data_IF_731516878744
#
_entry.id   IF_731516878744
#
_cell.length_a   1.000
_cell.length_b   1.000
_cell.length_c   1.000
_cell.angle_alpha   90.00
_cell.angle_beta   90.00
_cell.angle_gamma   90.00
#
_symmetry.space_group_name_H-M   'P 1'
#
loop_
_entity.id
_entity.type
_entity.pdbx_description
1 polymer ?
#
# COMPACT_ATOMS: atom_id res chain seq x y z
N UNK A 1 18.86 -5.72 14.01
CA UNK A 1 18.31 -4.09 13.63
C UNK A 1 19.43 -3.45 12.72
N UNK A 2 20.37 -3.17 12.43
CA UNK A 2 21.06 -2.82 11.18
C UNK A 2 21.23 -3.80 10.67
N UNK A 3 21.58 -4.98 10.15
CA UNK A 3 21.29 -6.21 9.29
C UNK A 3 20.13 -6.14 8.68
N UNK A 4 19.26 -5.96 9.77
CA UNK A 4 17.21 -6.64 9.06
C UNK A 4 17.48 -4.75 7.79
N UNK A 5 17.70 -3.99 8.69
CA UNK A 5 17.26 -2.77 7.71
C UNK A 5 18.19 -2.79 6.50
N UNK A 6 19.69 -2.95 6.11
CA UNK A 6 20.17 -3.71 4.94
C UNK A 6 19.47 -4.62 4.21
N UNK A 7 18.91 -5.54 4.54
CA UNK A 7 18.48 -7.02 4.03
C UNK A 7 16.81 -6.01 3.35
N UNK A 8 16.45 -5.20 3.87
CA UNK A 8 15.35 -4.60 3.39
C UNK A 8 15.23 -3.69 2.67
N UNK A 9 16.57 -2.71 2.19
CA UNK A 9 16.47 -2.10 1.18
C UNK A 9 17.48 -2.24 0.23
N UNK A 10 17.91 -3.37 0.29
CA UNK A 10 18.55 -4.36 -0.76
C UNK A 10 17.79 -4.96 -1.39
N UNK A 11 16.66 -5.90 -0.53
CA UNK A 11 15.18 -6.47 -1.57
C UNK A 11 14.79 -5.23 -2.05
N UNK A 12 14.13 -4.00 -1.73
CA UNK A 12 13.94 -3.43 -2.32
C UNK A 12 14.26 -2.53 -3.70
N UNK A 13 15.84 -2.19 -3.19
CA UNK A 13 16.51 -1.59 -4.42
C UNK A 13 16.53 -2.69 -5.75
N UNK A 14 16.34 -4.24 -5.53
CA UNK A 14 16.82 -4.71 -6.03
C UNK A 14 15.64 -5.47 -7.29
N UNK A 15 14.54 -4.96 -6.68
CA UNK A 15 13.05 -5.10 -7.26
C UNK A 15 12.79 -3.88 -8.03
N UNK A 16 13.51 -2.74 -7.40
CA UNK A 16 13.55 -1.23 -8.19
C UNK A 16 14.17 -1.59 -9.75
N UNK A 17 15.25 -2.02 -9.50
CA UNK A 17 16.66 -2.50 -10.87
C UNK A 17 16.36 -3.39 -11.73
N UNK A 18 15.06 -4.03 -10.93
CA UNK A 18 14.69 -5.32 -12.19
C UNK A 18 13.40 -4.72 -12.84
N UNK A 19 12.58 -3.90 -12.05
CA UNK A 19 11.41 -3.26 -12.83
C UNK A 19 12.36 -1.92 -14.05
N UNK A 20 13.59 -1.33 -13.55
CA UNK A 20 14.08 -0.46 -14.35
C UNK A 20 14.75 -0.94 -15.60
N UNK A 21 15.84 -2.47 -15.91
CA UNK A 21 16.12 -3.09 -16.12
C UNK A 21 15.07 -3.51 -17.22
N UNK A 22 14.11 -3.84 -17.24
CA UNK A 22 12.92 -4.79 -18.32
C UNK A 22 12.00 -2.60 -18.70
N UNK A 23 11.99 -1.86 -18.31
CA UNK A 23 11.43 -0.97 -18.43
C UNK A 23 12.39 -0.06 -19.65
N UNK A 24 13.42 -0.58 -19.71
CA UNK A 24 14.34 0.36 -20.51
C UNK A 24 14.91 -0.81 -21.65
N UNK A 25 15.05 -2.09 -21.47
CA UNK A 25 15.46 -3.21 -22.41
C UNK A 25 14.61 -2.98 -23.61
N UNK A 26 13.04 -2.55 -23.81
CA UNK A 26 12.49 -3.00 -24.94
C UNK A 26 12.06 -1.34 -25.82
N UNK A 27 12.83 -0.35 -25.64
CA UNK A 27 12.55 1.41 -25.83
C UNK A 27 12.06 1.45 -27.79
N UNK A 28 10.85 1.17 -27.40
CA UNK A 28 10.53 1.78 -28.70
C UNK A 28 10.26 2.98 -28.88
N UNK A 29 9.07 3.76 -28.20
CA UNK A 29 9.09 5.44 -28.34
C UNK A 29 8.86 5.87 -27.08
N UNK A 30 9.11 7.09 -26.83
CA UNK A 30 8.83 7.99 -26.04
C UNK A 30 7.66 8.16 -25.24
N UNK A 31 6.63 7.49 -25.44
CA UNK A 31 5.41 7.80 -25.21
C UNK A 31 4.89 6.54 -24.66
N UNK A 32 5.89 5.05 -25.35
CA UNK A 32 5.35 4.00 -24.59
C UNK A 32 6.36 3.98 -23.40
N UNK A 33 7.87 4.73 -23.20
CA UNK A 33 8.34 4.26 -22.13
C UNK A 33 7.44 5.12 -21.19
N UNK A 34 6.76 6.09 -21.39
CA UNK A 34 5.81 6.49 -20.06
C UNK A 34 4.61 6.05 -19.54
N UNK A 35 4.12 5.57 -20.60
CA UNK A 35 2.89 4.57 -20.40
C UNK A 35 3.37 3.04 -19.37
N UNK A 36 4.52 2.22 -20.20
CA UNK A 36 4.89 1.48 -19.34
C UNK A 36 5.60 1.94 -17.54
N UNK A 37 6.26 2.65 -17.65
CA UNK A 37 7.14 3.70 -16.63
C UNK A 37 6.47 4.02 -15.32
N UNK A 38 5.23 4.75 -15.86
CA UNK A 38 4.24 5.14 -15.20
C UNK A 38 3.04 4.23 -14.39
N UNK A 39 3.02 2.82 -15.38
CA UNK A 39 2.26 1.65 -14.80
C UNK A 39 3.19 0.91 -14.01
N UNK A 40 4.41 0.57 -14.42
CA UNK A 40 5.13 -0.33 -13.44
C UNK A 40 5.73 -0.03 -12.19
N UNK A 41 6.04 1.56 -12.23
CA UNK A 41 6.65 2.12 -10.71
C UNK A 41 5.45 2.87 -10.05
N UNK A 42 4.55 3.32 -10.52
CA UNK A 42 2.88 3.51 -9.41
C UNK A 42 2.81 2.07 -9.29
N UNK A 43 2.67 1.25 -9.78
CA UNK A 43 2.23 -0.20 -8.96
C UNK A 43 3.54 -0.25 -7.89
N UNK A 44 4.55 -0.28 -8.27
CA UNK A 44 5.47 -0.59 -7.38
C UNK A 44 5.94 0.55 -6.00
N UNK A 45 5.21 1.78 -6.52
CA UNK A 45 5.69 2.93 -5.21
C UNK A 45 3.77 2.48 -4.68
N UNK A 46 2.80 2.21 -4.87
CA UNK A 46 1.69 1.57 -4.80
C UNK A 46 1.49 0.48 -3.65
N UNK A 47 2.59 -0.47 -3.83
CA UNK A 47 3.28 -1.22 -3.03
C UNK A 47 3.95 -1.14 -1.90
N UNK A 48 4.84 -0.60 -1.42
CA UNK A 48 5.74 0.79 -0.79
C UNK A 48 4.74 1.48 0.28
N UNK A 49 3.68 2.05 -0.17
CA UNK A 49 2.80 2.89 0.26
C UNK A 49 2.09 1.73 1.07
N UNK A 50 1.54 0.51 0.53
CA UNK A 50 0.81 0.05 1.46
C UNK A 50 1.30 -0.74 2.59
N UNK A 51 2.65 -1.23 2.66
CA UNK A 51 3.63 -1.86 3.43
C UNK A 51 4.43 -0.89 4.23
N UNK A 52 4.19 0.33 3.99
CA UNK A 52 4.86 1.34 4.97
C UNK A 52 3.84 1.92 5.84
N UNK A 53 2.56 1.52 5.79
CA UNK A 53 1.49 2.38 6.09
C UNK A 53 1.13 0.96 7.23
N UNK A 54 1.03 -0.40 6.68
CA UNK A 54 0.75 -1.71 7.85
C UNK A 54 1.52 -1.70 8.87
N UNK A 55 2.91 -1.78 8.34
CA UNK A 55 3.79 -2.26 9.53
C UNK A 55 4.52 -0.59 10.18
N UNK A 56 3.99 0.55 10.00
CA UNK A 56 4.18 1.82 10.79
C UNK A 56 4.85 1.81 12.56
N UNK A 57 4.79 0.80 13.20
CA UNK A 57 4.84 0.46 14.26
C UNK A 57 6.56 -0.44 14.58
N UNK A 58 6.62 -1.56 13.92
CA UNK A 58 7.59 -1.84 13.53
C UNK A 58 8.34 -1.26 12.55
N UNK A 59 8.56 -0.56 11.66
CA UNK A 59 9.19 0.07 10.77
C UNK A 59 9.81 1.77 11.49
N UNK A 60 9.10 1.86 12.36
CA UNK A 60 9.23 3.15 13.09
C UNK A 60 10.35 2.48 14.36
N UNK A 61 10.89 1.70 14.82
CA UNK A 61 11.25 0.85 15.60
C UNK A 61 12.76 0.34 14.83
N UNK A 62 12.64 -0.04 13.68
CA UNK A 62 13.59 -0.75 12.55
C UNK A 62 14.55 0.74 12.37
N UNK A 63 13.73 1.69 11.54
CA UNK A 63 13.92 2.93 11.02
C UNK A 63 14.48 4.11 11.81
N UNK A 64 13.74 4.35 13.13
CA UNK A 64 13.84 5.34 14.02
C UNK A 64 13.16 7.18 14.07
N UNK A 65 12.44 7.20 12.99
CA UNK A 65 11.71 8.00 12.78
C UNK A 65 10.23 8.14 12.28
N UNK A 66 9.36 9.23 11.97
CA UNK A 66 8.11 9.04 11.54
C UNK A 66 7.55 8.91 10.19
N UNK A 67 7.70 7.14 9.82
CA UNK A 67 7.55 6.76 8.90
C UNK A 67 6.01 6.75 8.28
N UNK A 68 5.57 7.61 8.89
CA UNK A 68 4.22 8.28 8.43
C UNK A 68 4.31 9.16 7.39
N UNK A 69 5.30 9.91 7.00
CA UNK A 69 5.88 10.97 6.29
C UNK A 69 6.22 9.95 4.57
N UNK A 70 7.46 9.21 5.28
CA UNK A 70 7.89 7.90 4.22
C UNK A 70 6.06 7.23 3.73
N UNK A 71 5.34 6.48 4.22
CA UNK A 71 4.11 6.03 3.83
C UNK A 71 3.29 6.90 2.74
N UNK A 72 3.13 8.67 3.01
CA UNK A 72 2.63 9.94 2.31
C UNK A 72 3.84 10.05 1.16
N UNK A 73 4.88 9.99 1.13
CA UNK A 73 5.66 10.30 0.16
C UNK A 73 5.91 8.97 -1.10
N UNK A 74 5.40 8.35 -0.30
CA UNK A 74 5.60 6.92 -1.31
C UNK A 74 4.03 6.84 -2.12
N UNK A 75 2.56 7.19 -1.59
CA UNK A 75 1.37 7.23 -1.56
C UNK A 75 1.64 8.60 -2.97
N UNK A 76 2.24 10.14 -2.61
CA UNK A 76 1.82 10.81 -3.55
C UNK A 76 2.65 10.54 -4.75
N UNK A 77 3.86 9.79 -4.68
CA UNK A 77 4.79 9.20 -6.06
C UNK A 77 3.66 8.41 -6.86
N UNK A 78 3.03 6.55 -6.00
CA UNK A 78 2.09 6.40 -6.71
C UNK A 78 1.14 6.48 -7.57
N UNK A 79 0.54 7.88 -6.44
CA UNK A 79 -0.56 8.39 -6.95
C UNK A 79 -0.04 9.20 -8.26
N UNK A 80 0.84 10.00 -8.61
CA UNK A 80 0.99 11.17 -9.82
C UNK A 80 1.18 9.80 -10.87
N UNK A 81 2.36 9.00 -10.47
CA UNK A 81 2.48 7.92 -11.54
C UNK A 81 1.04 7.03 -12.29
N UNK A 82 0.39 6.91 -11.25
CA UNK A 82 -1.17 6.28 -11.81
C UNK A 82 -1.82 7.22 -12.42
N UNK A 83 -1.92 8.20 -12.22
CA UNK A 83 -2.88 9.03 -12.73
C UNK A 83 -1.96 9.48 -13.97
N UNK A 84 -0.75 9.64 -14.78
CA UNK A 84 0.28 10.17 -15.79
C UNK A 84 -0.17 8.58 -16.36
N UNK A 85 -0.15 7.46 -15.88
CA UNK A 85 -0.71 5.90 -17.29
C UNK A 85 -1.33 6.22 -17.91
N UNK A 86 -2.84 6.40 -17.18
CA UNK A 86 -3.89 6.76 -18.43
C UNK A 86 -4.29 7.33 -19.09
N UNK A 87 -3.88 9.34 -18.67
CA UNK A 87 -3.71 10.56 -18.99
C UNK A 87 -2.77 10.27 -20.58
N UNK A 88 -1.64 9.16 -20.49
CA UNK A 88 -0.96 9.47 -21.81
C UNK A 88 -1.61 7.87 -22.46
N UNK A 89 -2.07 7.12 -22.43
CA UNK A 89 -3.09 6.10 -22.67
C UNK A 89 -4.19 6.56 -23.25
N UNK A 90 -4.77 7.77 -22.90
CA UNK A 90 -5.87 8.60 -23.31
C UNK A 90 -5.30 9.49 -24.12
N UNK A 91 -4.07 10.05 -24.27
CA UNK A 91 -3.42 10.89 -25.36
C UNK A 91 -3.06 10.25 -26.26
N UNK A 92 -3.23 8.90 -25.97
CA UNK A 92 -2.53 8.13 -27.48
C UNK A 92 -3.83 6.96 -27.89
N UNK A 93 -4.95 6.66 -27.42
CA UNK A 93 -5.93 6.37 -27.97
C UNK A 93 -7.61 7.01 -27.41
N UNK A 94 -7.82 8.12 -27.38
CA UNK A 94 -9.00 8.59 -26.78
C UNK A 94 -9.20 8.89 -25.45
N UNK A 95 -10.34 9.40 -25.39
CA UNK A 95 -10.87 9.65 -23.59
C UNK A 95 -11.84 8.53 -23.40
N UNK A 96 -12.48 7.73 -24.16
CA UNK A 96 -13.41 6.71 -23.55
C UNK A 96 -12.13 5.86 -23.03
N UNK A 97 -10.97 5.22 -22.80
CA UNK A 97 -10.10 4.32 -22.17
C UNK A 97 -10.33 5.52 -20.60
N UNK A 98 -10.83 6.20 -19.86
CA UNK A 98 -10.92 6.21 -18.89
C UNK A 98 -12.33 6.09 -18.32
N UNK A 99 -13.29 5.58 -18.80
CA UNK A 99 -14.13 5.24 -18.86
C UNK A 99 -14.46 3.58 -18.11
N UNK A 100 -15.02 3.42 -16.79
CA UNK A 100 -15.02 1.87 -16.42
C UNK A 100 -15.97 1.29 -17.17
N UNK A 101 -15.48 0.02 -16.89
CA UNK A 101 -16.24 -0.76 -17.75
C UNK A 101 -16.50 -1.75 -16.94
N UNK A 102 -17.41 -2.21 -16.53
CA UNK A 102 -18.45 -3.31 -15.17
C UNK A 102 -18.94 -4.31 -15.92
N UNK A 103 -19.18 -4.63 -17.12
CA UNK A 103 -19.66 -5.76 -18.23
C UNK A 103 -19.00 -6.04 -18.86
N UNK A 104 -18.97 -6.92 -19.50
CA UNK A 104 -18.63 -8.77 -18.82
C UNK A 104 -17.54 -8.58 -18.37
N UNK A 105 -17.45 -9.66 -17.39
CA UNK A 105 -16.31 -10.08 -16.47
C UNK A 105 -15.35 -10.08 -16.79
N UNK A 106 -14.96 -10.66 -18.24
CA UNK A 106 -13.92 -10.97 -18.66
C UNK A 106 -12.99 -9.47 -18.71
N UNK A 107 -14.22 -8.23 -19.27
CA UNK A 107 -13.56 -7.22 -19.73
C UNK A 107 -13.25 -6.13 -18.70
N UNK A 108 -14.31 -6.01 -17.62
CA UNK A 108 -13.86 -5.65 -16.29
C UNK A 108 -12.33 -6.00 -15.71
N UNK A 109 -12.15 -7.23 -15.66
CA UNK A 109 -11.07 -7.76 -15.42
C UNK A 109 -9.80 -7.03 -15.89
N UNK A 110 -10.01 -7.53 -17.64
CA UNK A 110 -8.59 -7.14 -18.49
C UNK A 110 -8.68 -5.55 -18.33
N UNK A 111 -9.60 -4.77 -18.30
CA UNK A 111 -9.88 -2.87 -17.97
C UNK A 111 -10.28 -2.52 -16.56
N UNK A 112 -9.54 -3.92 -15.80
CA UNK A 112 -9.86 -3.20 -14.20
C UNK A 112 -8.70 -2.24 -13.95
N UNK A 113 -8.08 -1.77 -14.73
CA UNK A 113 -7.07 -0.11 -14.19
C UNK A 113 -7.22 0.85 -14.44
N UNK A 114 -8.71 0.87 -15.49
CA UNK A 114 -9.53 1.80 -15.17
C UNK A 114 -10.63 2.06 -13.84
N UNK A 115 -11.47 1.26 -13.65
CA UNK A 115 -12.25 1.18 -12.49
C UNK A 115 -10.72 1.50 -11.08
N UNK A 116 -9.71 0.85 -10.55
CA UNK A 116 -8.81 0.76 -10.10
C UNK A 116 -8.32 2.49 -9.80
N UNK A 117 -8.31 3.38 -10.79
CA UNK A 117 -8.42 4.58 -10.77
C UNK A 117 -9.05 5.25 -9.74
N UNK A 118 -10.48 5.27 -10.24
CA UNK A 118 -11.53 5.66 -9.24
C UNK A 118 -11.21 5.28 -7.84
N UNK A 119 -11.40 3.70 -7.75
CA UNK A 119 -11.26 3.50 -6.11
C UNK A 119 -9.98 4.02 -5.29
N UNK A 120 -9.22 4.38 -6.45
CA UNK A 120 -7.45 4.89 -5.50
C UNK A 120 -8.05 6.74 -5.26
N UNK A 121 -8.50 7.39 -6.59
CA UNK A 121 -9.18 8.49 -6.15
C UNK A 121 -9.80 8.54 -4.83
N UNK A 122 -10.73 7.96 -4.99
CA UNK A 122 -11.68 7.72 -3.92
C UNK A 122 -11.11 7.99 -2.58
N UNK A 123 -10.34 6.66 -2.26
CA UNK A 123 -9.60 6.23 -1.43
C UNK A 123 -8.60 7.01 -0.59
N UNK A 124 -7.83 7.87 -2.03
CA UNK A 124 -6.92 9.17 -1.76
C UNK A 124 -7.68 10.30 -0.76
N UNK A 125 -8.64 10.86 -1.87
CA UNK A 125 -9.72 12.03 -0.85
C UNK A 125 -10.26 11.35 0.62
N UNK A 126 -10.58 10.08 0.71
CA UNK A 126 -10.85 10.19 1.84
C UNK A 126 -9.62 10.37 3.24
N UNK A 127 -8.42 9.56 2.12
CA UNK A 127 -7.08 9.74 3.99
C UNK A 127 -6.85 11.40 3.77
N UNK A 128 -7.78 11.97 2.63
CA UNK A 128 -7.27 13.67 2.97
C UNK A 128 -7.98 14.63 3.51
N UNK A 129 -9.48 14.00 3.08
CA UNK A 129 -10.48 14.45 4.30
C UNK A 129 -11.14 13.66 5.49
N UNK A 130 -9.96 12.72 5.99
CA UNK A 130 -10.17 12.23 7.27
C UNK A 130 -10.48 13.08 8.23
N UNK A 131 -10.25 14.08 8.26
CA UNK A 131 -10.76 14.94 9.63
C UNK A 131 -12.26 15.42 9.20
N UNK A 132 -13.20 15.72 7.97
CA UNK A 132 -14.25 15.40 7.81
C UNK A 132 -14.77 14.14 8.04
N UNK A 133 -14.73 13.12 8.00
CA UNK A 133 -15.58 11.50 7.63
C UNK A 133 -14.43 11.05 8.61
N UNK A 134 -14.56 11.23 10.18
CA UNK A 134 -13.45 10.51 10.66
C UNK A 134 -13.76 8.59 11.55
N UNK A 135 -15.11 8.44 11.62
CA UNK A 135 -15.69 7.55 11.37
C UNK A 135 -15.32 6.31 10.45
N UNK A 136 -15.38 6.79 9.27
CA UNK A 136 -15.49 6.09 7.96
C UNK A 136 -14.16 5.62 6.93
N UNK A 137 -13.16 6.69 7.56
CA UNK A 137 -12.39 6.99 6.10
C UNK A 137 -11.30 5.80 6.32
N UNK A 138 -11.39 5.32 7.11
CA UNK A 138 -10.44 4.34 7.30
C UNK A 138 -10.58 3.00 6.51
N UNK A 139 -12.39 2.85 6.79
CA UNK A 139 -12.70 2.05 5.61
C UNK A 139 -12.79 2.43 3.74
N UNK A 140 -12.88 3.54 3.66
CA UNK A 140 -12.97 4.04 2.33
C UNK A 140 -11.49 3.64 1.89
N UNK A 141 -10.47 4.46 3.10
CA UNK A 141 -8.89 4.23 2.57
C UNK A 141 -8.54 2.79 2.22
N UNK A 142 -9.02 1.63 2.69
CA UNK A 142 -8.76 0.41 2.43
C UNK A 142 -9.22 -0.37 1.27
N UNK A 143 -10.36 0.74 0.61
CA UNK A 143 -10.36 -0.27 -0.99
C UNK A 143 -9.14 -0.07 -1.81
N UNK A 144 -8.17 0.68 -1.32
CA UNK A 144 -6.48 0.40 -2.13
C UNK A 144 -6.23 -0.92 -1.94
N UNK A 145 -6.73 -1.49 -1.03
CA UNK A 145 -6.17 -3.14 -1.42
C UNK A 145 -7.03 -3.66 -2.61
N UNK A 146 -8.46 -3.25 -2.72
CA UNK A 146 -9.11 -3.85 -3.39
C UNK A 146 -8.44 -3.38 -5.25
N UNK A 147 -8.31 -2.59 -5.12
CA UNK A 147 -8.03 -1.88 -5.99
C UNK A 147 -6.45 -1.63 -6.73
N UNK A 148 -5.34 -2.00 -5.72
CA UNK A 148 -4.49 -3.05 -6.01
C UNK A 148 -4.42 -4.05 -6.79
N UNK A 149 -5.34 -4.98 -5.99
CA UNK A 149 -4.95 -5.88 -7.12
C UNK A 149 -6.16 -5.97 -8.28
N UNK A 150 -7.32 -5.01 -8.39
CA UNK A 150 -7.74 -4.87 -9.76
C UNK A 150 -6.13 -4.56 -10.84
N UNK A 151 -5.41 -3.75 -10.33
CA UNK A 151 -4.18 -3.22 -11.08
C UNK A 151 -3.77 -4.41 -11.31
N UNK A 152 -3.11 -5.19 -10.27
CA UNK A 152 -2.29 -6.73 -10.46
C UNK A 152 -2.98 -7.46 -11.28
N UNK A 153 -4.21 -7.86 -11.79
CA UNK A 153 -5.08 -8.62 -12.52
C UNK A 153 -4.86 -7.93 -14.11
N UNK A 154 -5.48 -6.49 -14.08
CA UNK A 154 -5.46 -6.15 -15.25
C UNK A 154 -3.55 -5.72 -15.74
N UNK A 155 -2.49 -5.88 -15.27
CA UNK A 155 -1.58 -5.69 -15.63
C UNK A 155 -1.17 -7.23 -16.25
N UNK A 156 -1.41 -8.30 -15.03
CA UNK A 156 -1.43 -9.58 -16.23
C UNK A 156 -2.14 -10.51 -17.09
N UNK A 157 -2.99 -9.49 -17.83
CA UNK A 157 -3.83 -9.30 -18.62
C UNK A 157 -3.48 -9.17 -19.90
N UNK A 158 -3.14 -7.66 -19.95
CA UNK A 158 -2.92 -6.83 -21.02
C UNK A 158 -1.39 -6.17 -20.73
N UNK A 159 -0.72 -6.64 -19.59
CA UNK A 159 0.33 -6.07 -19.75
C UNK A 159 1.51 -6.45 -20.64
N UNK A 160 2.42 -5.76 -21.54
CA UNK A 160 3.74 -6.62 -22.33
C UNK A 160 4.75 -6.92 -21.50
N UNK A 161 5.09 -6.38 -20.68
CA UNK A 161 6.32 -6.69 -19.77
C UNK A 161 6.03 -7.46 -18.45
N UNK A 162 5.17 -7.73 -18.47
CA UNK A 162 4.44 -9.06 -17.70
C UNK A 162 4.30 -10.43 -18.53
N UNK A 163 4.82 -10.83 -20.03
CA UNK A 163 5.22 -11.68 -20.46
C UNK A 163 6.54 -12.50 -20.35
N UNK A 164 7.05 -11.56 -19.47
CA UNK A 164 8.56 -11.90 -18.67
C UNK A 164 8.30 -12.83 -17.51
N UNK A 165 9.04 -13.85 -17.48
CA UNK A 165 8.76 -14.43 -16.13
C UNK A 165 9.19 -14.23 -15.12
N UNK A 166 10.36 -13.40 -14.89
CA UNK A 166 11.02 -12.64 -13.79
C UNK A 166 9.85 -11.42 -13.61
N UNK A 167 9.42 -10.84 -14.22
CA UNK A 167 8.38 -9.32 -13.86
C UNK A 167 7.27 -10.29 -13.58
N UNK A 168 6.61 -11.62 -14.59
CA UNK A 168 5.20 -12.04 -13.78
C UNK A 168 5.79 -12.76 -12.24
N UNK A 169 6.64 -13.42 -11.89
CA UNK A 169 7.42 -13.47 -10.58
C UNK A 169 7.42 -12.53 -9.32
N UNK A 170 7.63 -11.35 -9.41
CA UNK A 170 7.94 -9.93 -9.43
C UNK A 170 6.46 -9.59 -8.96
N UNK A 171 5.46 -9.58 -9.99
CA UNK A 171 4.44 -8.57 -9.55
C UNK A 171 3.51 -9.61 -8.69
N UNK A 172 3.48 -11.44 -8.81
CA UNK A 172 2.60 -11.90 -8.30
C UNK A 172 3.50 -11.96 -6.49
N UNK A 173 4.68 -11.97 -6.63
CA UNK A 173 5.77 -11.97 -4.99
C UNK A 173 4.96 -10.90 -4.41
N UNK A 174 5.12 -9.47 -4.80
CA UNK A 174 4.04 -7.98 -4.56
C UNK A 174 2.57 -8.45 -4.16
N UNK A 175 1.54 -8.92 -4.85
CA UNK A 175 0.46 -9.20 -5.12
C UNK A 175 0.31 -10.16 -3.86
N UNK A 176 0.87 -11.48 -3.75
CA UNK A 176 0.88 -12.39 -2.04
C UNK A 176 1.07 -11.49 -1.09
N UNK A 177 2.22 -10.41 -1.40
CA UNK A 177 2.48 -10.12 0.08
C UNK A 177 1.39 -8.88 0.72
N UNK A 178 1.00 -8.10 -0.20
CA UNK A 178 -0.05 -7.43 -0.04
C UNK A 178 -1.54 -8.54 0.67
N UNK A 179 -1.55 -9.32 -0.22
CA UNK A 179 -2.63 -10.22 0.22
C UNK A 179 -2.52 -10.84 1.64
N UNK A 180 -1.52 -11.25 1.89
CA UNK A 180 -1.16 -11.58 3.71
C UNK A 180 -1.01 -10.85 4.61
N UNK A 181 -0.61 -9.30 4.18
CA UNK A 181 -1.12 -7.78 5.01
C UNK A 181 -2.51 -7.73 5.08
N UNK A 182 -3.20 -7.80 4.31
CA UNK A 182 -4.55 -7.30 4.31
C UNK A 182 -4.73 -8.37 5.43
N UNK A 183 -4.97 -10.00 5.37
CA UNK A 183 -5.19 -11.04 6.00
C UNK A 183 -4.93 -10.71 7.68
N UNK A 184 -3.58 -9.84 8.12
CA UNK A 184 -2.88 -10.57 8.85
C UNK A 184 -3.09 -8.87 9.79
N UNK A 185 -3.73 -7.85 9.18
CA UNK A 185 -4.23 -6.31 9.59
C UNK A 185 -5.84 -6.48 10.22
N UNK A 186 -6.36 -6.86 8.90
CA UNK A 186 -8.05 -6.87 9.11
C UNK A 186 -9.01 -8.04 9.44
N UNK A 187 -8.22 -9.05 9.38
CA UNK A 187 -8.94 -10.36 9.39
C UNK A 187 -8.60 -11.14 10.85
N UNK A 188 -7.29 -11.02 10.99
CA UNK A 188 -6.64 -11.68 12.03
C UNK A 188 -6.76 -11.05 13.55
N UNK A 189 -7.44 -11.19 14.61
CA UNK A 189 -8.02 -10.36 15.69
C UNK A 189 -6.66 -10.65 16.36
N UNK A 190 -5.74 -9.73 16.13
CA UNK A 190 -4.64 -9.65 17.18
C UNK A 190 -4.89 -9.57 18.86
N UNK A 191 -4.46 -10.38 19.37
CA UNK A 191 -4.68 -10.42 21.32
C UNK A 191 -3.96 -9.86 21.93
N UNK A 192 -3.67 -8.20 21.03
CA UNK A 192 -3.34 -6.82 21.48
C UNK A 192 -4.06 -5.97 22.46
N UNK A 193 -5.13 -6.43 22.49
CA UNK A 193 -6.11 -5.23 22.90
C UNK A 193 -6.71 -5.80 24.25
N UNK A 194 -6.70 -6.80 24.77
CA UNK A 194 -6.80 -7.76 26.13
C UNK A 194 -5.74 -7.22 26.66
N UNK A 195 -4.61 -6.78 26.32
CA UNK A 195 -3.36 -6.24 27.49
C UNK A 195 -3.39 -4.90 28.15
N UNK A 196 -4.53 -4.38 27.36
CA UNK A 196 -5.07 -2.78 27.82
C UNK A 196 -6.01 -2.73 28.68
N UNK A 197 -6.85 -3.25 28.83
CA UNK A 197 -8.17 -3.52 29.40
C UNK A 197 -7.89 -3.96 31.17
N UNK A 198 -6.58 -4.28 31.45
CA UNK A 198 -6.76 -4.54 33.47
C UNK A 198 -7.05 -3.70 34.01
N UNK A 199 -7.73 -3.16 34.47
CA UNK A 199 -7.84 -1.94 35.86
C UNK A 199 -6.85 -1.77 36.52
N UNK A 200 -6.32 -0.36 36.17
CA UNK A 200 -5.39 0.08 37.18
C UNK A 200 -6.63 0.60 38.43
N UNK A 201 -6.45 -0.23 38.99
CA UNK A 201 -7.74 -0.42 40.51
C UNK A 201 -7.48 -1.34 41.35
N UNK A 202 -6.28 -1.24 42.25
CA UNK A 202 -5.45 -2.23 43.21
C UNK A 202 -4.30 -1.77 43.72
N UNK A 203 -4.04 -0.90 43.80
CA UNK A 203 -2.55 -0.04 44.22
C UNK A 203 -2.72 1.01 45.07
N UNK A 204 -3.58 0.88 47.02
CA UNK A 204 -3.35 2.09 47.49
C UNK A 204 -4.31 1.71 48.38
N UNK A 205 -4.70 0.64 49.22
CA UNK A 205 -5.17 0.05 50.32
C UNK A 205 -4.19 -1.09 51.18
N UNK A 206 -3.21 -0.41 51.74
CA UNK A 206 -1.96 -1.37 52.33
C UNK A 206 -0.94 -0.59 53.29
N UNK A 207 -0.99 0.64 53.54
CA UNK A 207 0.04 1.33 54.29
C UNK A 207 -0.39 2.38 54.96
N UNK A 208 -1.63 2.35 55.93
CA UNK A 208 -2.23 3.29 56.72
C UNK A 208 -2.37 2.18 58.36
N UNK A 209 -1.86 1.43 58.87
CA UNK A 209 -1.99 1.24 60.23
C UNK A 209 -0.64 0.74 61.13
N UNK A 210 0.25 1.22 60.50
CA UNK A 210 1.63 0.74 61.39
C UNK A 210 2.59 1.98 62.07
N UNK A 211 1.92 3.48 62.74
CA UNK A 211 2.15 4.23 62.80
C UNK A 211 1.65 4.77 64.22
N UNK A 212 1.00 4.18 64.88
CA UNK A 212 0.61 5.08 66.03
C UNK A 212 0.70 4.05 67.48
N UNK A 213 1.50 3.44 67.66
CA UNK A 213 1.88 2.48 68.97
C UNK A 213 3.39 2.62 69.59
N UNK A 214 3.67 3.83 69.04
CA UNK A 214 5.17 4.32 70.22
C UNK A 214 5.05 5.51 70.31
N UNK A 215 4.38 6.18 71.25
CA UNK A 215 4.43 7.19 72.01
C UNK A 215 3.29 7.17 73.15
N UNK A 216 3.65 5.79 74.42
CA UNK A 216 3.47 6.16 75.71
C UNK A 216 4.40 5.58 76.14
#
# INVERSE_FOLDING_TARGET
>A
MKYERGVIVSVLALMLAVILYFLFEDMDTAIRIVIRGAGLLGYFFLFLAILSSEYLAKMRKTFGRSFINVHHNFARIGVVLILIHPITVAYQSGLDVLLPVLYPLMDFLRLGGRTALYLILIAVLAGVYRKKIPKKWKTVHAFNFFAFLLIFIHAWLIGTDLQNGVMQFLWLAMALVVVYVFFDKHIIPTNRKKKSKRPQGMKSEGKKSQDDNEQK
#
